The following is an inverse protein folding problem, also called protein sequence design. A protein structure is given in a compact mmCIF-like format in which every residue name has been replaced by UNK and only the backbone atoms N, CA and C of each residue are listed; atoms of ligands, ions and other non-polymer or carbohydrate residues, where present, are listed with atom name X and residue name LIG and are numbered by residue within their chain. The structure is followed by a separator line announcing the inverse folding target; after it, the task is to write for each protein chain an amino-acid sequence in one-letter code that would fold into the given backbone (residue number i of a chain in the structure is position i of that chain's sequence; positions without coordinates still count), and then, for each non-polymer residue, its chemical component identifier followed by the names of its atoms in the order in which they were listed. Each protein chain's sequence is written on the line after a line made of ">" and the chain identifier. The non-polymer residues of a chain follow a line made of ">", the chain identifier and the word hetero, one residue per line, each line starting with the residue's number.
data_IF_114724214084
#
_entry.id   IF_114724214084
#
_cell.length_a   1.000
_cell.length_b   1.000
_cell.length_c   1.000
_cell.angle_alpha   90.00
_cell.angle_beta   90.00
_cell.angle_gamma   90.00
#
_symmetry.space_group_name_H-M   'P 1'
#
loop_
_entity.id
_entity.type
_entity.pdbx_description
1 polymer ?
#
# COMPACT_ATOMS: atom_id res chain seq x y z
N UNK A 1 48.47 2.39 -40.04
CA UNK A 1 47.13 2.41 -40.08
C UNK A 1 46.45 1.62 -38.96
N UNK A 2 46.52 2.91 -37.39
CA UNK A 2 46.09 2.08 -36.63
C UNK A 2 44.53 2.84 -35.98
N UNK A 3 43.38 2.42 -36.17
CA UNK A 3 42.21 2.79 -35.76
C UNK A 3 41.91 2.92 -34.13
N UNK A 4 42.31 4.08 -33.56
CA UNK A 4 41.61 3.98 -32.23
C UNK A 4 40.26 3.41 -31.74
N UNK A 5 40.20 2.47 -31.38
CA UNK A 5 38.66 2.24 -30.64
C UNK A 5 38.59 2.56 -29.40
N UNK A 6 38.41 3.70 -28.89
CA UNK A 6 37.94 4.54 -27.35
C UNK A 6 36.54 5.25 -27.68
N UNK A 7 35.96 5.25 -26.63
CA UNK A 7 35.46 6.26 -26.12
C UNK A 7 33.49 6.09 -27.07
N UNK A 8 32.90 5.31 -26.42
CA UNK A 8 31.54 5.64 -26.45
C UNK A 8 30.64 5.38 -25.13
N UNK A 9 31.62 5.02 -24.51
CA UNK A 9 31.16 4.31 -22.78
C UNK A 9 31.16 4.96 -21.53
N UNK A 10 31.63 6.57 -22.04
CA UNK A 10 32.01 7.32 -20.27
C UNK A 10 30.93 8.15 -20.63
N UNK A 11 30.11 8.92 -21.93
CA UNK A 11 29.34 10.23 -21.66
C UNK A 11 28.36 9.86 -20.87
N UNK A 12 27.77 8.77 -21.06
CA UNK A 12 26.53 8.34 -20.02
C UNK A 12 26.33 8.20 -18.48
N UNK A 13 28.20 7.83 -18.20
CA UNK A 13 28.01 7.60 -16.61
C UNK A 13 28.48 8.81 -16.13
N UNK A 14 29.06 9.90 -16.79
CA UNK A 14 29.07 10.89 -16.51
C UNK A 14 28.00 11.56 -16.30
N UNK A 15 27.06 11.49 -17.05
CA UNK A 15 25.84 12.47 -16.92
C UNK A 15 25.25 11.90 -15.92
N UNK A 16 24.87 10.63 -15.90
CA UNK A 16 24.13 9.77 -14.57
C UNK A 16 25.02 10.11 -13.01
N UNK A 17 26.25 10.50 -12.70
CA UNK A 17 27.24 10.98 -11.62
C UNK A 17 26.69 12.51 -11.51
N UNK A 18 26.98 13.00 -12.49
CA UNK A 18 26.31 14.41 -12.11
C UNK A 18 25.38 14.61 -11.81
N UNK A 19 23.94 14.06 -11.67
CA UNK A 19 22.58 14.04 -11.79
C UNK A 19 22.34 13.26 -10.27
N UNK A 20 23.17 12.56 -10.04
CA UNK A 20 23.13 11.60 -8.54
C UNK A 20 24.01 12.31 -7.79
N UNK A 21 24.96 13.28 -8.19
CA UNK A 21 25.50 14.47 -6.72
C UNK A 21 24.53 15.65 -6.55
N UNK A 22 23.68 16.08 -7.39
CA UNK A 22 22.53 16.97 -7.03
C UNK A 22 21.18 16.73 -6.44
N UNK A 23 21.01 15.48 -6.18
CA UNK A 23 19.70 14.89 -5.62
C UNK A 23 20.50 13.82 -4.29
N UNK A 24 19.82 14.02 -3.09
CA UNK A 24 20.03 13.61 -1.80
C UNK A 24 20.00 12.30 -1.91
N UNK A 25 21.32 11.83 -0.97
CA UNK A 25 21.75 10.35 -0.35
C UNK A 25 19.97 9.30 0.09
N UNK A 26 19.39 8.67 -0.13
CA UNK A 26 18.69 7.98 -0.20
C UNK A 26 17.42 7.00 -1.15
N UNK A 27 17.11 7.94 -1.96
CA UNK A 27 16.02 7.39 -2.89
C UNK A 27 16.57 6.27 -3.99
N UNK A 28 17.95 6.67 -4.26
CA UNK A 28 18.35 6.24 -5.47
C UNK A 28 19.20 4.92 -5.31
N UNK A 29 19.35 4.37 -3.95
CA UNK A 29 20.06 3.78 -3.75
C UNK A 29 19.77 1.70 -4.61
N UNK A 30 18.82 1.93 -4.16
CA UNK A 30 18.12 0.36 -4.58
C UNK A 30 17.42 0.47 -6.45
N UNK A 31 16.75 1.99 -6.71
CA UNK A 31 17.10 1.63 -8.17
C UNK A 31 18.59 1.75 -8.69
N UNK A 32 19.56 2.05 -8.09
CA UNK A 32 21.13 1.74 -8.90
C UNK A 32 21.23 0.33 -8.45
N UNK A 33 21.42 -0.08 -7.57
CA UNK A 33 21.47 -1.65 -7.01
C UNK A 33 20.86 -2.43 -8.11
N UNK A 34 19.90 -2.21 -8.62
CA UNK A 34 18.86 -3.19 -9.51
C UNK A 34 19.63 -2.96 -10.59
N UNK A 35 19.66 -1.66 -11.40
CA UNK A 35 20.53 -1.30 -12.74
C UNK A 35 21.76 -2.01 -12.56
N UNK A 36 22.82 -2.38 -11.82
CA UNK A 36 23.76 -2.30 -11.88
C UNK A 36 24.18 -4.07 -11.76
N UNK A 37 23.65 -4.18 -10.27
CA UNK A 37 23.15 -6.06 -10.53
C UNK A 37 22.27 -6.75 -12.28
N UNK A 38 21.54 -6.22 -12.13
CA UNK A 38 21.00 -6.50 -13.17
C UNK A 38 21.40 -7.39 -14.50
N UNK A 39 21.74 -9.05 -14.83
CA UNK A 39 22.29 -9.64 -15.72
C UNK A 39 21.62 -10.55 -16.47
N UNK A 40 21.31 -9.93 -17.69
CA UNK A 40 20.93 -10.84 -18.72
C UNK A 40 21.04 -12.32 -18.62
N UNK A 41 22.53 -12.52 -18.60
CA UNK A 41 22.84 -13.93 -18.45
C UNK A 41 22.39 -14.82 -17.25
N UNK A 42 22.02 -14.65 -16.31
CA UNK A 42 21.53 -15.01 -15.68
C UNK A 42 20.00 -15.83 -15.58
N UNK A 43 19.46 -16.35 -14.92
CA UNK A 43 17.87 -16.93 -14.82
C UNK A 43 17.36 -16.42 -13.78
N UNK A 44 17.56 -15.25 -13.36
CA UNK A 44 17.30 -14.64 -11.78
C UNK A 44 16.05 -13.83 -11.84
N UNK A 45 14.68 -13.83 -11.37
CA UNK A 45 13.47 -13.13 -11.50
C UNK A 45 13.99 -11.64 -10.58
N UNK A 46 13.72 -10.49 -11.12
CA UNK A 46 13.43 -9.28 -10.28
C UNK A 46 12.21 -8.94 -9.63
N UNK A 47 11.78 -7.47 -8.88
CA UNK A 47 10.57 -7.72 -8.90
C UNK A 47 11.16 -5.75 -8.11
N UNK A 48 10.40 -5.12 -8.64
CA UNK A 48 10.43 -3.55 -8.45
C UNK A 48 8.95 -3.10 -7.92
N UNK A 49 9.45 -2.81 -6.42
CA UNK A 49 7.68 -2.42 -5.65
C UNK A 49 7.91 -0.59 -4.94
N UNK A 50 7.17 0.01 -4.51
CA UNK A 50 7.15 1.55 -3.96
C UNK A 50 7.94 1.53 -3.14
N UNK A 51 8.19 0.54 -1.56
CA UNK A 51 8.00 0.53 -0.04
C UNK A 51 8.15 -0.98 0.37
N UNK A 52 8.95 -1.08 1.44
CA UNK A 52 9.37 -2.26 2.25
C UNK A 52 8.08 -3.10 3.02
N UNK A 53 7.08 -2.20 3.05
CA UNK A 53 5.68 -2.76 3.69
C UNK A 53 5.28 -3.80 2.07
N UNK A 54 5.57 -3.12 1.23
CA UNK A 54 5.30 -4.38 -0.28
C UNK A 54 6.03 -5.52 -0.43
N UNK A 55 7.46 -4.99 -0.04
CA UNK A 55 8.08 -6.76 -0.10
C UNK A 55 8.13 -7.68 1.33
N UNK A 56 7.78 -7.22 2.24
CA UNK A 56 7.20 -8.10 3.13
C UNK A 56 5.89 -8.53 3.00
N UNK A 57 5.02 -7.80 2.21
CA UNK A 57 3.66 -8.52 1.49
C UNK A 57 3.80 -9.50 0.43
N UNK A 58 4.86 -8.99 -0.92
CA UNK A 58 4.71 -9.39 -1.98
C UNK A 58 5.59 -10.86 -1.78
N UNK A 59 6.88 -10.31 -0.97
CA UNK A 59 8.08 -11.74 -1.51
C UNK A 59 7.68 -13.04 -1.16
N UNK A 60 7.08 -13.42 0.29
CA UNK A 60 6.53 -14.83 0.15
C UNK A 60 5.79 -15.10 -0.94
N UNK A 61 4.74 -14.79 -0.92
CA UNK A 61 3.53 -14.45 -1.88
C UNK A 61 4.18 -15.25 -3.61
N UNK A 62 4.87 -14.14 -3.86
CA UNK A 62 5.75 -14.18 -5.55
C UNK A 62 6.36 -15.60 -5.36
N UNK A 63 7.76 -15.76 -4.54
CA UNK A 63 8.30 -17.25 -4.15
C UNK A 63 7.43 -18.32 -4.37
N UNK A 64 6.32 -18.46 -3.88
CA UNK A 64 5.10 -19.54 -3.58
C UNK A 64 4.87 -19.69 -5.10
N UNK A 65 4.76 -19.05 -5.73
CA UNK A 65 4.05 -18.80 -7.04
C UNK A 65 4.90 -19.04 -7.83
N UNK A 66 6.48 -19.03 -8.22
CA UNK A 66 7.34 -19.22 -9.36
C UNK A 66 8.19 -20.02 -8.98
N UNK A 67 8.29 -20.21 -7.59
CA UNK A 67 9.74 -21.21 -7.36
C UNK A 67 11.16 -21.57 -7.38
N UNK A 68 11.43 -19.68 -7.72
CA UNK A 68 13.09 -19.68 -8.27
C UNK A 68 13.25 -18.31 -7.22
N UNK A 69 14.74 -18.08 -7.79
CA UNK A 69 15.77 -17.14 -6.75
C UNK A 69 14.67 -15.31 -7.33
N UNK A 70 14.52 -14.88 -6.93
CA UNK A 70 13.70 -13.30 -6.69
C UNK A 70 14.85 -12.99 -5.90
N UNK A 71 14.55 -11.08 -6.40
CA UNK A 71 15.24 -9.96 -5.95
C UNK A 71 14.24 -8.93 -5.98
N UNK A 72 13.69 -8.65 -4.91
CA UNK A 72 12.97 -7.73 -4.73
C UNK A 72 13.26 -6.05 -4.42
N UNK A 73 13.35 -5.12 -4.82
CA UNK A 73 13.88 -3.64 -4.79
C UNK A 73 13.26 -2.90 -4.55
N UNK A 74 13.02 -1.87 -3.41
CA UNK A 74 12.18 -0.93 -3.11
C UNK A 74 12.50 0.51 -3.46
N UNK A 75 11.80 1.07 -4.29
CA UNK A 75 12.36 2.22 -4.93
C UNK A 75 11.71 3.17 -4.41
N UNK A 76 11.15 3.30 -3.48
CA UNK A 76 10.72 4.95 -2.97
C UNK A 76 9.78 5.20 -3.80
N UNK A 77 8.22 4.60 -4.10
CA UNK A 77 7.29 5.13 -4.95
C UNK A 77 7.00 4.90 -6.07
N UNK A 78 5.90 4.91 -6.41
CA UNK A 78 4.88 4.68 -7.28
C UNK A 78 5.88 5.16 -8.63
N UNK A 79 6.20 6.85 -8.84
CA UNK A 79 7.14 7.64 -9.78
C UNK A 79 8.08 6.85 -10.29
N UNK A 80 9.24 6.07 -9.02
CA UNK A 80 10.31 5.73 -8.86
C UNK A 80 10.15 4.40 -10.16
N UNK A 81 9.40 3.36 -9.25
CA UNK A 81 8.96 2.09 -10.56
C UNK A 81 8.67 2.62 -11.58
N UNK A 82 7.83 3.78 -11.90
CA UNK A 82 7.44 3.95 -13.45
C UNK A 82 8.74 4.42 -13.96
N UNK A 83 9.37 5.14 -13.42
CA UNK A 83 11.05 5.48 -14.03
C UNK A 83 11.87 4.42 -14.52
N UNK A 84 12.28 3.33 -13.47
CA UNK A 84 12.66 2.40 -13.52
C UNK A 84 12.28 1.60 -14.75
N UNK A 85 10.87 1.45 -14.99
CA UNK A 85 10.13 0.48 -15.89
C UNK A 85 10.46 1.47 -17.46
N UNK A 86 10.48 2.69 -17.39
CA UNK A 86 10.62 3.30 -18.84
C UNK A 86 12.05 2.89 -19.42
N UNK A 87 13.39 3.12 -17.95
CA UNK A 87 14.14 2.94 -18.69
C UNK A 87 15.00 1.68 -19.37
N UNK A 88 13.83 0.75 -18.39
CA UNK A 88 14.12 -1.06 -18.89
C UNK A 88 13.57 -0.97 -19.95
N UNK A 89 12.44 -0.47 -20.85
CA UNK A 89 11.70 -0.55 -21.62
C UNK A 89 12.53 -0.35 -22.91
N UNK A 90 13.14 1.51 -22.61
CA UNK A 90 13.93 2.11 -23.64
C UNK A 90 14.91 1.81 -24.00
N UNK A 91 15.96 1.33 -23.05
CA UNK A 91 17.17 0.47 -23.01
C UNK A 91 17.64 -0.73 -23.10
N UNK A 92 18.71 -1.14 -24.49
CA UNK A 92 18.75 -2.43 -24.88
C UNK A 92 19.62 -2.85 -23.71
N UNK A 93 19.26 -4.15 -23.60
CA UNK A 93 20.03 -5.54 -22.31
C UNK A 93 19.00 -5.08 -20.84
N UNK A 94 17.72 -4.98 -21.00
CA UNK A 94 16.64 -5.60 -20.25
C UNK A 94 15.68 -6.53 -20.69
N UNK A 95 15.50 -7.92 -20.13
CA UNK A 95 14.47 -8.74 -20.35
C UNK A 95 13.41 -8.42 -19.82
N UNK A 96 12.28 -7.65 -19.76
CA UNK A 96 10.94 -7.26 -19.39
C UNK A 96 10.29 -8.74 -18.71
N UNK A 97 10.40 -9.52 -19.84
CA UNK A 97 9.61 -10.68 -19.12
C UNK A 97 10.57 -11.70 -17.80
N UNK A 98 11.68 -10.84 -17.42
CA UNK A 98 12.31 -11.30 -16.01
C UNK A 98 11.71 -9.99 -14.97
N UNK A 99 11.54 -9.15 -15.07
CA UNK A 99 11.38 -8.08 -13.77
C UNK A 99 9.60 -7.41 -14.00
N UNK A 100 9.49 -7.76 -12.42
CA UNK A 100 7.73 -7.39 -12.45
C UNK A 100 8.27 -6.21 -11.38
N UNK A 101 7.24 -5.04 -12.04
CA UNK A 101 6.85 -4.11 -11.66
C UNK A 101 5.36 -4.09 -10.74
N UNK A 102 5.70 -3.74 -9.71
CA UNK A 102 4.12 -3.74 -8.57
C UNK A 102 4.19 -2.06 -8.19
N UNK A 103 2.44 -1.29 -8.73
CA UNK A 103 2.45 -0.23 -7.88
C UNK A 103 0.83 -0.45 -6.82
N UNK A 104 0.71 0.47 -5.97
CA UNK A 104 -0.63 0.89 -5.66
C UNK A 104 -0.69 2.06 -6.84
N UNK A 105 -2.18 1.66 -6.72
CA UNK A 105 -3.06 2.66 -7.61
C UNK A 105 -3.19 3.84 -6.90
N UNK A 106 -3.11 4.37 -6.07
CA UNK A 106 -3.49 5.53 -5.35
C UNK A 106 -4.93 6.17 -5.76
N UNK A 107 -4.51 7.70 -5.52
CA UNK A 107 -5.96 8.02 -6.45
C UNK A 107 -5.67 8.43 -7.88
N UNK A 108 -4.90 8.14 -8.10
CA UNK A 108 -4.56 8.17 -9.73
C UNK A 108 -5.65 7.33 -10.69
N UNK A 109 -5.84 7.76 -12.14
CA UNK A 109 -6.54 7.07 -12.90
C UNK A 109 -5.81 5.53 -13.36
N UNK A 110 -6.03 4.56 -13.74
CA UNK A 110 -5.79 3.25 -13.88
C UNK A 110 -4.56 3.47 -14.89
N UNK A 111 -3.50 3.02 -14.70
CA UNK A 111 -1.97 2.78 -15.48
C UNK A 111 -2.16 1.93 -16.88
N UNK A 112 -3.59 1.19 -17.24
CA UNK A 112 -3.68 0.50 -18.26
C UNK A 112 -2.63 0.01 -18.77
N UNK A 113 -1.97 -0.38 -18.48
CA UNK A 113 -0.38 -1.46 -18.90
C UNK A 113 -0.14 -2.80 -18.64
N UNK A 114 -0.45 -3.29 -19.28
CA UNK A 114 -0.49 -4.78 -18.57
C UNK A 114 1.18 -5.62 -17.92
N UNK A 115 1.86 -4.58 -18.55
CA UNK A 115 3.59 -5.25 -17.95
C UNK A 115 3.53 -4.68 -16.71
N UNK A 116 2.78 -3.84 -16.03
CA UNK A 116 3.00 -3.22 -14.93
C UNK A 116 1.64 -3.95 -13.85
N UNK A 117 1.88 -4.39 -12.61
CA UNK A 117 0.80 -4.40 -12.16
C UNK A 117 0.49 -3.65 -11.25
N UNK A 118 -0.41 -3.13 -11.09
CA UNK A 118 -1.50 -1.92 -10.59
C UNK A 118 -2.16 -2.45 -9.00
N UNK A 119 -2.16 -2.28 -8.32
CA UNK A 119 -3.24 -3.01 -7.30
C UNK A 119 -4.82 -2.75 -7.42
N UNK A 120 -5.64 -3.41 -7.41
CA UNK A 120 -6.92 -3.01 -7.30
C UNK A 120 -7.52 -2.30 -6.55
N UNK A 121 -7.26 -2.37 -5.35
CA UNK A 121 -7.29 -0.96 -4.07
C UNK A 121 -6.15 -0.33 -3.95
N UNK A 122 -6.59 1.09 -3.06
CA UNK A 122 -5.74 2.09 -2.83
C UNK A 122 -4.25 1.82 -2.61
N UNK A 123 -3.96 1.10 -1.98
CA UNK A 123 -2.64 0.70 -1.54
C UNK A 123 -2.69 -1.18 -0.95
N UNK A 124 -1.42 -1.25 -1.05
CA UNK A 124 -1.13 -2.79 -0.28
C UNK A 124 -1.95 -3.20 1.12
N UNK A 125 -1.79 -1.86 2.11
CA UNK A 125 -2.51 -2.05 3.25
C UNK A 125 -3.66 -1.97 3.90
N UNK A 126 -4.61 -1.47 2.20
CA UNK A 126 -5.68 -1.73 2.65
C UNK A 126 -6.40 -3.61 2.00
N UNK A 127 -5.25 -4.26 1.55
CA UNK A 127 -5.44 -5.40 1.91
C UNK A 127 -5.27 -6.58 3.59
N UNK A 128 -4.29 -5.70 3.78
CA UNK A 128 -4.53 -5.72 5.96
C UNK A 128 -5.76 -6.09 6.20
N UNK A 129 -6.24 -4.84 6.01
CA UNK A 129 -7.54 -4.49 6.52
C UNK A 129 -8.59 -5.02 6.23
N UNK A 130 -8.69 -6.28 6.48
CA UNK A 130 -9.82 -7.52 5.81
C UNK A 130 -10.20 -8.36 6.99
N UNK A 131 -11.77 -8.47 7.11
CA UNK A 131 -12.49 -8.96 7.96
C UNK A 131 -11.84 -10.39 8.01
N UNK A 132 -11.20 -10.69 6.74
CA UNK A 132 -11.00 -12.10 6.39
C UNK A 132 -9.65 -12.36 6.93
N UNK A 133 -8.70 -11.55 7.24
CA UNK A 133 -7.45 -11.37 7.88
C UNK A 133 -7.36 -11.37 9.63
N UNK A 134 -8.44 -10.56 9.44
CA UNK A 134 -9.23 -10.84 11.36
C UNK A 134 -9.26 -11.94 11.94
N UNK A 135 -10.07 -12.49 10.67
CA UNK A 135 -10.25 -14.13 11.38
C UNK A 135 -10.05 -14.80 11.11
N UNK A 136 -8.54 -15.25 10.29
CA UNK A 136 -7.65 -15.77 10.55
C UNK A 136 -6.38 -15.84 11.22
N UNK A 137 -6.11 -14.83 11.55
CA UNK A 137 -5.41 -14.00 12.80
C UNK A 137 -6.37 -14.56 13.99
N UNK A 138 -7.73 -14.60 14.45
CA UNK A 138 -7.85 -15.03 15.54
C UNK A 138 -7.96 -16.17 16.07
N UNK A 139 -8.14 -17.13 14.52
CA UNK A 139 -8.38 -18.29 14.56
C UNK A 139 -6.71 -19.55 14.51
N UNK A 140 -6.11 -18.58 13.98
CA UNK A 140 -4.38 -19.37 13.62
C UNK A 140 -3.42 -18.78 14.84
N UNK A 141 -3.61 -17.79 15.02
CA UNK A 141 -2.89 -17.05 15.70
C UNK A 141 -2.94 -17.01 17.43
N UNK A 142 -4.29 -16.47 17.81
CA UNK A 142 -5.07 -16.52 19.22
C UNK A 142 -5.50 -17.79 19.54
N UNK A 143 -5.52 -18.90 19.18
CA UNK A 143 -6.42 -19.93 18.71
C UNK A 143 -7.71 -19.94 19.46
N UNK A 144 -8.69 -19.16 19.07
CA UNK A 144 -9.92 -19.20 19.28
C UNK A 144 -10.43 -20.29 18.52
N UNK A 145 -11.64 -20.88 19.67
CA UNK A 145 -11.85 -22.03 18.52
C UNK A 145 -13.50 -22.48 18.82
N UNK A 146 -14.10 -21.13 19.32
CA UNK A 146 -15.51 -21.37 19.44
C UNK A 146 -16.22 -20.00 18.31
N UNK A 147 -16.75 -20.68 17.38
CA UNK A 147 -17.47 -20.07 16.20
C UNK A 147 -17.94 -19.01 16.77
N UNK A 148 -18.98 -18.54 17.56
CA UNK A 148 -19.90 -17.69 18.29
C UNK A 148 -18.95 -16.79 18.06
N UNK A 149 -17.78 -16.94 18.82
CA UNK A 149 -16.58 -15.78 19.68
C UNK A 149 -16.26 -14.95 18.41
N UNK A 150 -15.75 -15.62 17.49
CA UNK A 150 -15.18 -15.28 16.12
C UNK A 150 -16.08 -14.35 15.55
N UNK A 151 -17.63 -14.56 15.45
CA UNK A 151 -18.80 -13.70 14.82
C UNK A 151 -18.81 -12.98 15.03
N UNK A 152 -19.08 -13.13 16.64
CA UNK A 152 -19.05 -12.01 17.65
C UNK A 152 -18.15 -10.98 17.43
N UNK A 153 -16.43 -11.24 17.43
CA UNK A 153 -15.56 -10.52 17.11
C UNK A 153 -15.54 -9.84 15.44
N UNK A 154 -15.58 -10.62 14.70
CA UNK A 154 -16.40 -9.99 13.52
C UNK A 154 -16.99 -8.98 13.11
N UNK A 155 -18.19 -9.16 13.48
CA UNK A 155 -19.35 -8.72 13.75
C UNK A 155 -19.50 -7.29 13.95
N UNK A 156 -18.41 -7.07 15.59
CA UNK A 156 -18.00 -6.12 16.08
C UNK A 156 -16.79 -5.22 15.79
N UNK A 157 -16.18 -5.77 14.99
CA UNK A 157 -14.99 -5.16 13.96
C UNK A 157 -15.62 -4.59 12.71
N UNK A 158 -16.56 -5.00 12.24
CA UNK A 158 -17.32 -4.60 11.10
C UNK A 158 -18.42 -3.20 11.11
N UNK A 159 -18.89 -3.38 12.88
CA UNK A 159 -19.48 -1.82 13.28
C UNK A 159 -18.61 -1.06 13.19
N UNK A 160 -17.19 -1.09 13.74
CA UNK A 160 -16.12 -0.13 14.26
C UNK A 160 -15.56 0.27 12.99
N UNK A 161 -15.44 -0.48 12.01
CA UNK A 161 -14.81 -0.16 10.71
C UNK A 161 -16.09 0.90 10.17
N UNK A 162 -16.86 0.48 10.37
CA UNK A 162 -18.39 1.59 9.51
C UNK A 162 -18.51 2.52 10.06
N UNK A 163 -18.29 2.96 11.17
CA UNK A 163 -17.62 3.75 12.06
C UNK A 163 -17.06 4.73 11.75
N UNK A 164 -15.60 3.87 11.76
CA UNK A 164 -14.18 4.06 11.03
C UNK A 164 -14.49 5.18 10.01
N UNK A 165 -14.80 4.44 8.56
CA UNK A 165 -14.72 4.71 7.17
C UNK A 165 -15.98 5.94 7.56
N UNK A 166 -16.82 6.06 8.14
CA UNK A 166 -17.98 7.24 8.16
C UNK A 166 -17.13 8.28 8.42
N UNK A 167 -16.02 8.40 9.78
CA UNK A 167 -15.44 9.55 9.74
C UNK A 167 -14.39 10.41 8.50
N UNK A 168 -13.39 9.22 8.67
CA UNK A 168 -12.64 9.33 7.58
C UNK A 168 -12.93 10.08 6.19
N UNK A 169 -14.04 9.34 5.78
CA UNK A 169 -14.95 9.64 4.37
C UNK A 169 -14.76 11.12 3.76
N UNK A 170 -14.95 11.86 4.26
CA UNK A 170 -14.47 13.65 4.08
C UNK A 170 -12.92 13.65 4.16
N UNK A 171 -12.16 13.22 4.83
CA UNK A 171 -10.58 13.28 4.97
C UNK A 171 -10.10 12.68 3.33
N UNK A 172 -10.93 11.79 3.01
CA UNK A 172 -10.13 10.91 2.15
C UNK A 172 -10.64 11.24 0.37
N UNK A 173 -12.18 12.33 0.37
CA UNK A 173 -12.52 13.36 -0.57
C UNK A 173 -11.45 14.40 -1.05
N UNK A 174 -10.88 14.81 0.71
CA UNK A 174 -10.12 15.77 0.64
C UNK A 174 -8.75 15.91 0.16
N UNK A 175 -7.98 14.58 -0.02
CA UNK A 175 -6.88 14.09 0.04
C UNK A 175 -6.99 13.56 -1.90
N UNK A 176 -7.77 13.11 -2.12
CA UNK A 176 -8.46 13.05 -3.23
C UNK A 176 -8.29 14.64 -4.19
N UNK A 177 -9.29 15.77 -4.05
CA UNK A 177 -9.25 16.54 -4.59
C UNK A 177 -7.89 17.10 -4.23
N UNK A 178 -7.19 17.44 -3.22
CA UNK A 178 -5.94 18.05 -2.89
C UNK A 178 -4.64 17.32 -4.10
N UNK A 179 -4.65 16.11 -4.19
CA UNK A 179 -3.81 15.35 -5.22
C UNK A 179 -4.32 15.96 -6.51
N UNK A 180 -5.87 15.62 -7.09
CA UNK A 180 -5.84 16.36 -8.35
C UNK A 180 -6.21 17.57 -8.89
N UNK A 181 -5.84 18.67 -7.65
CA UNK A 181 -5.51 19.85 -8.32
C UNK A 181 -3.98 19.97 -8.53
N UNK A 182 -3.37 19.22 -7.46
CA UNK A 182 -1.66 19.61 -7.58
C UNK A 182 -1.60 19.06 -8.86
N UNK A 183 -1.92 17.77 -9.34
CA UNK A 183 -1.79 17.66 -10.75
C UNK A 183 -1.91 18.32 -11.80
N UNK A 184 -3.56 18.60 -11.54
CA UNK A 184 -3.75 19.87 -12.66
C UNK A 184 -2.96 21.48 -12.83
N UNK A 185 -2.67 21.57 -11.81
CA UNK A 185 -1.53 22.27 -11.82
C UNK A 185 -0.59 22.11 -12.39
N UNK A 186 0.34 20.95 -12.52
CA UNK A 186 1.42 20.84 -13.22
C UNK A 186 1.02 20.18 -14.90
N UNK A 187 0.22 19.95 -15.41
CA UNK A 187 -0.39 19.96 -16.88
C UNK A 187 -1.30 21.05 -17.08
N UNK A 188 -0.45 22.38 -17.84
CA UNK A 188 -0.90 23.56 -18.95
C UNK A 188 -2.59 23.26 -19.65
N UNK A 189 -2.25 21.95 -19.99
CA UNK A 189 -3.79 21.77 -20.75
C UNK A 189 -4.67 21.31 -20.34
N UNK A 190 -5.07 20.57 -18.65
CA UNK A 190 -5.85 20.56 -17.63
C UNK A 190 -6.38 21.50 -16.94
N UNK A 191 -7.81 22.34 -17.67
CA UNK A 191 -8.59 22.99 -17.17
C UNK A 191 -9.64 22.27 -16.09
N UNK A 192 -10.02 21.66 -15.30
CA UNK A 192 -10.69 20.38 -15.01
C UNK A 192 -10.93 20.71 -13.25
N UNK A 193 -9.47 21.44 -12.86
CA UNK A 193 -9.68 21.91 -11.91
C UNK A 193 -8.83 23.35 -11.09
N UNK A 194 -9.33 23.90 -12.52
CA UNK A 194 -8.97 26.01 -12.73
C UNK A 194 -9.94 26.47 -11.97
N UNK A 195 -10.63 26.09 -11.25
CA UNK A 195 -11.49 26.77 -10.12
C UNK A 195 -10.90 26.80 -8.82
N UNK A 196 -9.99 26.17 -8.76
CA UNK A 196 -8.88 25.89 -7.52
C UNK A 196 -7.32 26.01 -7.79
N UNK A 197 -7.39 26.90 -8.73
CA UNK A 197 -5.74 27.46 -9.07
C UNK A 197 -5.20 28.80 -8.09
N UNK A 198 -6.01 29.48 -7.08
CA UNK A 198 -5.35 29.89 -5.85
C UNK A 198 -5.51 29.27 -4.85
N UNK A 199 -5.97 28.14 -4.83
CA UNK A 199 -6.16 27.74 -3.36
C UNK A 199 -4.94 27.00 -2.50
N UNK A 200 -4.04 27.69 -1.64
CA UNK A 200 -3.29 27.23 -0.89
C UNK A 200 -3.46 25.32 -0.28
N UNK A 201 -2.87 24.89 -0.99
CA UNK A 201 -3.13 22.99 -0.82
C UNK A 201 -2.75 22.72 0.41
N UNK A 202 -3.60 22.40 1.13
CA UNK A 202 -3.02 21.81 2.76
C UNK A 202 -2.26 20.53 2.87
N UNK A 203 -1.45 19.94 3.71
CA UNK A 203 -0.87 19.21 3.92
C UNK A 203 -1.05 17.94 5.15
N UNK A 204 -1.29 17.04 5.09
CA UNK A 204 -1.68 16.63 6.34
C UNK A 204 -0.54 15.17 6.31
N UNK A 205 -0.01 14.98 7.43
CA UNK A 205 0.78 14.32 8.12
C UNK A 205 -0.13 12.89 8.19
N UNK A 206 0.41 11.64 7.98
CA UNK A 206 -0.17 10.47 8.27
C UNK A 206 -0.42 9.97 9.86
N UNK A 207 0.89 11.07 10.53
CA UNK A 207 0.53 10.73 11.84
C UNK A 207 0.13 11.50 12.59
N UNK A 208 -0.28 12.45 12.31
CA UNK A 208 -1.27 13.91 12.76
C UNK A 208 -2.55 12.88 12.56
N UNK A 209 -3.24 12.51 11.15
CA UNK A 209 -4.23 11.47 11.41
C UNK A 209 -4.72 10.13 12.64
N UNK A 210 -3.25 9.61 12.45
CA UNK A 210 -3.35 8.21 13.44
C UNK A 210 -3.55 8.66 15.05
N UNK A 211 -3.17 10.29 15.08
CA UNK A 211 -3.64 10.83 16.61
C UNK A 211 -5.32 11.17 17.05
N UNK A 212 -5.69 11.74 16.02
CA UNK A 212 -6.87 12.02 15.76
C UNK A 212 -7.87 10.79 15.92
N UNK A 213 -7.36 9.58 16.40
CA UNK A 213 -9.11 8.63 15.84
C UNK A 213 -8.39 7.56 17.28
N UNK A 214 -8.73 7.74 18.06
CA UNK A 214 -9.44 6.56 19.19
C UNK A 214 -10.19 5.35 18.39
N UNK A 215 -9.59 4.14 18.83
CA UNK A 215 -10.09 2.86 18.41
C UNK A 215 -10.62 2.42 20.03
N UNK A 216 -11.88 1.64 20.13
CA UNK A 216 -12.45 0.88 21.13
C UNK A 216 -13.04 0.06 20.48
N UNK A 217 -13.55 -1.48 21.56
CA UNK A 217 -13.80 -2.47 21.18
C UNK A 217 -15.84 -2.03 21.28
N UNK A 218 -16.02 -0.81 22.08
CA UNK A 218 -17.42 0.26 21.87
C UNK A 218 -17.68 0.91 20.76
N UNK A 219 -16.82 1.51 20.25
CA UNK A 219 -16.71 2.75 19.65
C UNK A 219 -15.20 2.81 18.77
N UNK A 220 -15.40 3.68 17.59
CA UNK A 220 -14.49 4.58 17.07
C UNK A 220 -14.86 5.89 17.45
N UNK A 221 -13.79 6.78 18.38
CA UNK A 221 -13.66 8.14 18.24
C UNK A 221 -13.06 9.28 17.66
N UNK A 222 -13.51 10.19 17.31
CA UNK A 222 -12.69 11.42 16.25
C UNK A 222 -12.37 12.60 17.56
N UNK A 223 -11.05 12.87 17.74
CA UNK A 223 -10.82 14.25 18.52
C UNK A 223 -11.59 15.75 18.08
N UNK A 224 -11.41 16.64 18.46
CA UNK A 224 -12.22 17.75 18.17
C UNK A 224 -10.54 18.63 16.95
N UNK A 225 -9.58 18.05 16.82
CA UNK A 225 -9.08 18.54 16.13
C UNK A 225 -9.08 18.16 14.65
N UNK A 226 -10.03 17.15 14.58
CA UNK A 226 -10.36 16.33 13.00
C UNK A 226 -11.49 17.69 12.42
N UNK A 227 -11.82 18.14 13.52
CA UNK A 227 -13.18 19.66 12.77
C UNK A 227 -12.06 20.61 12.52
N UNK A 228 -10.88 20.90 12.85
CA UNK A 228 -9.73 21.98 11.95
C UNK A 228 -9.20 21.53 11.05
N UNK A 229 -9.31 20.05 10.74
CA UNK A 229 -9.09 19.43 9.24
C UNK A 229 -10.19 19.35 8.40
N UNK A 230 -11.72 19.31 8.95
CA UNK A 230 -12.36 19.84 8.07
C UNK A 230 -12.74 21.05 7.63
N UNK A 231 -12.46 22.24 8.49
CA UNK A 231 -12.63 23.54 8.70
C UNK A 231 -11.35 24.34 7.73
N UNK A 232 -9.96 23.23 7.54
CA UNK A 232 -8.86 23.00 6.23
C UNK A 232 -8.93 23.16 5.01
N UNK A 233 -10.09 22.43 4.55
CA UNK A 233 -10.42 21.63 3.04
C UNK A 233 -12.18 22.56 3.39
N UNK A 234 -12.60 23.37 3.64
CA UNK A 234 -13.50 24.47 3.61
C UNK A 234 -13.84 24.45 1.69
N UNK A 235 -12.82 24.91 1.37
CA UNK A 235 -12.73 25.50 -0.51
C UNK A 235 -13.22 24.27 -1.11
N UNK A 236 -13.57 23.37 -1.09
CA UNK A 236 -14.06 22.15 -1.71
C UNK A 236 -15.79 22.69 -1.50
N UNK A 237 -16.48 22.75 -2.90
CA UNK A 237 -18.00 22.38 -2.83
C UNK A 237 -18.89 21.63 -2.17
N UNK A 238 -19.53 22.07 -1.59
CA UNK A 238 -20.59 21.08 -1.21
C UNK A 238 -21.30 19.62 -1.82
N UNK A 239 -21.20 20.39 -2.73
CA UNK A 239 -21.74 19.49 -4.16
C UNK A 239 -20.96 18.62 -4.71
N UNK A 240 -19.80 18.69 -4.93
CA UNK A 240 -18.63 17.93 -5.23
C UNK A 240 -18.23 16.80 -4.20
N UNK A 241 -18.26 17.17 -2.71
CA UNK A 241 -18.47 16.18 -1.86
C UNK A 241 -19.64 15.24 -1.44
N UNK A 242 -20.41 15.97 -1.97
CA UNK A 242 -22.04 15.03 -1.69
C UNK A 242 -21.76 13.68 -2.65
N UNK A 243 -21.41 14.18 -4.56
CA UNK A 243 -21.69 13.40 -5.20
C UNK A 243 -20.07 12.08 -5.00
N UNK A 244 -18.97 12.79 -4.19
CA UNK A 244 -17.87 11.94 -4.11
C UNK A 244 -18.34 11.00 -3.01
N UNK A 245 -18.89 11.25 -2.16
CA UNK A 245 -19.55 10.08 -1.00
C UNK A 245 -20.50 9.29 -1.57
N UNK A 246 -21.32 9.40 -2.68
CA UNK A 246 -22.19 8.47 -3.36
C UNK A 246 -21.65 7.50 -4.24
N UNK A 247 -20.57 8.07 -4.73
CA UNK A 247 -19.93 7.13 -5.68
C UNK A 247 -18.28 6.94 -5.36
N UNK A 248 -17.26 7.36 -6.16
CA UNK A 248 -15.70 6.99 -5.48
C UNK A 248 -15.51 6.51 -4.24
N UNK A 249 -15.87 7.68 -3.45
CA UNK A 249 -15.70 7.42 -2.03
C UNK A 249 -17.03 7.28 -1.08
N UNK A 250 -17.63 6.39 -1.62
CA UNK A 250 -19.05 5.48 -0.74
C UNK A 250 -18.71 4.75 0.02
N UNK A 251 -19.10 4.87 1.09
CA UNK A 251 -19.26 3.57 2.43
C UNK A 251 -18.76 2.34 2.15
N UNK A 252 -19.71 1.77 0.89
CA UNK A 252 -19.38 0.52 0.00
C UNK A 252 -18.20 0.05 -0.48
N UNK A 253 -17.45 1.18 -0.75
CA UNK A 253 -16.16 1.18 -1.50
C UNK A 253 -14.82 1.65 -0.66
N UNK A 254 -15.44 2.16 0.57
CA UNK A 254 -14.21 2.68 1.33
C UNK A 254 -12.91 1.98 1.57
N UNK A 255 -13.51 0.07 1.78
CA UNK A 255 -11.78 -0.35 1.64
C UNK A 255 -11.36 -0.84 0.51
N UNK A 256 -11.86 -0.42 -1.20
CA UNK A 256 -11.02 -0.13 -1.85
C UNK A 256 -10.28 1.10 -2.21
N UNK A 257 -11.09 2.12 -2.20
CA UNK A 257 -11.12 3.51 -2.34
C UNK A 257 -10.08 4.69 -1.21
N UNK A 258 -10.72 4.34 0.22
CA UNK A 258 -9.77 4.63 0.98
C UNK A 258 -8.45 4.64 1.20
N UNK A 259 -7.11 5.51 1.61
CA UNK A 259 -6.12 5.63 1.58
C UNK A 259 -5.82 4.52 2.44
N UNK A 260 -5.20 3.44 2.19
CA UNK A 260 -4.59 2.01 2.93
C UNK A 260 -4.03 2.34 4.13
N UNK A 261 -3.47 3.42 4.23
CA UNK A 261 -2.43 3.70 5.73
C UNK A 261 -3.16 4.01 7.15
N UNK A 262 -4.64 4.43 7.04
CA UNK A 262 -5.66 5.21 7.62
C UNK A 262 -6.49 3.74 8.11
N UNK A 263 -6.91 2.58 6.90
CA UNK A 263 -7.10 1.86 7.47
C UNK A 263 -6.15 0.33 7.90
N UNK A 264 -4.82 0.51 7.26
CA UNK A 264 -4.17 -0.24 8.45
C UNK A 264 -3.84 0.31 10.01
N UNK A 265 -3.84 1.86 10.31
CA UNK A 265 -3.84 2.53 11.37
C UNK A 265 -5.41 1.62 12.01
N UNK A 266 -6.42 2.00 11.98
CA UNK A 266 -7.50 1.80 12.35
C UNK A 266 -7.37 0.39 12.94
N UNK A 267 -6.94 -0.84 11.87
CA UNK A 267 -7.21 -2.59 12.17
C UNK A 267 -5.75 -2.56 13.40
N UNK A 268 -4.49 -1.86 13.04
CA UNK A 268 -3.77 -2.40 14.59
C UNK A 268 -4.19 -1.76 15.80
N UNK A 269 -4.89 -1.01 15.51
CA UNK A 269 -5.37 -0.07 16.94
C UNK A 269 -6.94 -0.94 17.61
N UNK A 270 -7.63 -1.61 16.79
CA UNK A 270 -8.58 -2.72 16.89
C UNK A 270 -8.16 -3.91 17.49
N UNK A 271 -6.98 -4.37 16.46
CA UNK A 271 -5.97 -5.83 17.09
C UNK A 271 -5.77 -4.92 18.92
N UNK A 272 -5.32 -4.47 18.88
CA UNK A 272 -4.52 -4.17 20.20
C UNK A 272 -5.81 -4.01 21.33
N UNK A 273 -6.73 -3.37 20.67
CA UNK A 273 -8.29 -3.75 22.10
C UNK A 273 -8.42 -4.97 21.77
N UNK A 274 -8.55 -5.71 20.78
CA UNK A 274 -8.97 -7.17 20.82
C UNK A 274 -8.23 -7.84 21.94
N UNK A 275 -6.67 -7.56 21.57
CA UNK A 275 -5.73 -8.74 22.32
C UNK A 275 -5.47 -8.45 24.03
N UNK A 276 -5.97 -6.81 24.21
CA UNK A 276 -6.18 -6.24 25.90
C UNK A 276 -7.58 -7.44 26.09
N UNK A 277 -8.82 -7.81 25.58
CA UNK A 277 -9.55 -7.88 26.11
C UNK A 277 -9.77 -9.59 26.10
N UNK A 278 -9.04 -10.10 25.22
CA UNK A 278 -8.55 -11.33 25.15
C UNK A 278 -8.03 -12.24 26.00
N UNK A 279 -7.04 -10.80 26.84
CA UNK A 279 -5.81 -11.35 28.21
C UNK A 279 -6.73 -10.60 29.23
N UNK A 280 -7.70 -10.48 29.32
CA UNK A 280 -8.41 -10.19 30.65
C UNK A 280 -8.48 -11.30 31.62
N UNK A 281 -7.92 -11.14 32.47
CA UNK A 281 -7.71 -12.21 33.65
C UNK A 281 -9.15 -12.67 34.22
N UNK A 282 -9.22 -13.32 35.08
CA UNK A 282 -10.60 -13.84 35.67
C UNK A 282 -10.85 -12.90 36.76
N UNK A 283 -10.28 -12.32 37.25
CA UNK A 283 -10.18 -11.03 38.60
C UNK A 283 -10.56 -9.49 37.33
N UNK A 284 -10.86 -9.81 36.17
CA UNK A 284 -11.72 -8.36 35.35
C UNK A 284 -12.50 -9.14 34.35
N UNK A 285 -13.13 -10.72 34.38
CA UNK A 285 -13.68 -11.29 33.52
C UNK A 285 -15.14 -10.38 33.25
N UNK A 286 -15.64 -9.81 34.05
CA UNK A 286 -16.87 -8.87 34.06
C UNK A 286 -16.46 -7.68 32.99
N UNK A 287 -15.40 -7.26 32.45
CA UNK A 287 -15.23 -6.32 31.87
C UNK A 287 -14.38 -6.55 30.31
N UNK A 288 -14.84 -8.08 29.67
CA UNK A 288 -15.07 -8.71 28.74
C UNK A 288 -15.56 -7.86 27.51
N UNK A 289 -15.53 -7.65 26.59
CA UNK A 289 -16.58 -6.65 25.80
C UNK A 289 -16.96 -7.98 24.59
N UNK A 290 -16.19 -8.99 24.26
CA UNK A 290 -15.61 -10.26 22.85
C UNK A 290 -15.73 -11.39 23.16
N UNK A 291 -14.58 -11.23 24.07
CA UNK A 291 -13.61 -12.43 24.64
C UNK A 291 -15.06 -12.97 25.89
N UNK A 292 -15.10 -14.65 25.55
CA UNK A 292 -15.72 -15.38 26.25
C UNK A 292 -15.23 -15.65 27.74
N UNK A 293 -13.82 -15.92 27.40
CA UNK A 293 -12.46 -16.31 28.02
C UNK A 293 -11.11 -15.26 28.51
N UNK A 294 -10.42 -16.28 28.86
CA UNK A 294 -8.98 -15.54 28.70
C UNK A 294 -8.14 -16.71 27.74
N UNK A 295 -7.98 -16.16 26.96
CA UNK A 295 -6.97 -16.96 26.10
C UNK A 295 -5.64 -16.89 25.45
N UNK A 296 -5.10 -16.12 26.89
CA UNK A 296 -3.34 -15.92 27.07
C UNK A 296 -2.43 -15.79 25.47
N UNK A 297 -3.24 -14.76 25.08
CA UNK A 297 -2.21 -14.30 23.60
C UNK A 297 -1.07 -13.53 23.82
N UNK A 298 -0.06 -14.27 24.06
CA UNK A 298 1.59 -13.27 24.38
C UNK A 298 1.82 -13.06 23.01
N UNK A 299 1.34 -12.32 22.34
CA UNK A 299 1.83 -11.24 21.32
C UNK A 299 2.71 -9.87 21.66
N UNK A 300 3.44 -9.57 20.86
CA UNK A 300 3.70 -8.07 21.17
C UNK A 300 3.15 -7.25 20.28
N UNK A 301 2.53 -6.24 21.15
CA UNK A 301 1.03 -5.30 20.49
C UNK A 301 2.45 -4.45 19.89
N UNK A 302 3.40 -4.54 19.68
CA UNK A 302 3.59 -3.29 18.29
C UNK A 302 3.68 -3.42 17.08
N UNK A 303 3.51 -2.09 16.46
CA UNK A 303 3.01 -1.98 14.89
C UNK A 303 3.70 -2.93 13.77
N UNK A 304 4.75 -2.86 13.88
CA UNK A 304 5.85 -3.66 12.90
C UNK A 304 6.21 -5.21 13.41
N UNK A 305 5.98 -5.86 14.88
CA UNK A 305 5.26 -7.09 15.29
C UNK A 305 4.01 -7.70 14.71
N UNK A 306 3.10 -6.74 14.83
CA UNK A 306 1.35 -7.33 14.50
C UNK A 306 1.72 -6.98 12.66
N UNK A 307 2.26 -6.35 12.65
CA UNK A 307 1.97 -6.09 10.58
C UNK A 307 2.75 -7.30 10.43
N UNK A 308 3.78 -7.63 10.44
CA UNK A 308 5.19 -8.82 10.26
C UNK A 308 3.89 -10.69 10.08
N UNK A 309 3.03 -10.41 11.57
CA UNK A 309 2.13 -11.50 11.95
C UNK A 309 1.18 -11.39 10.87
N UNK A 310 0.54 -10.53 10.64
CA UNK A 310 -1.13 -10.27 10.15
C UNK A 310 -0.14 -10.65 8.22
N UNK A 311 0.75 -9.70 7.81
CA UNK A 311 1.36 -10.46 6.54
C UNK A 311 1.15 -12.28 5.91
N UNK A 312 0.88 -12.55 7.14
CA UNK A 312 1.18 -14.59 6.74
C UNK A 312 -0.75 -14.98 5.99
N UNK A 313 -1.49 -13.35 6.55
CA UNK A 313 -3.09 -14.06 6.57
C UNK A 313 -3.62 -13.07 5.34
N UNK A 314 -2.33 -11.74 4.60
CA UNK A 314 -2.89 -11.19 3.78
C UNK A 314 -3.24 -11.51 2.46
N UNK A 315 -4.59 -11.97 1.69
CA UNK A 315 -4.64 -12.48 0.70
C UNK A 315 -4.47 -11.40 -0.22
N UNK A 316 -3.43 -11.84 -2.09
CA UNK A 316 -3.35 -11.25 -2.99
C UNK A 316 -4.75 -11.43 -3.60
N UNK A 317 -5.07 -10.38 -4.47
CA UNK A 317 -5.85 -10.74 -5.75
C UNK A 317 -5.70 -11.61 -6.52
N UNK A 318 -6.92 -12.10 -6.89
CA UNK A 318 -6.32 -13.17 -8.17
C UNK A 318 -5.56 -12.53 -9.70
N UNK A 319 -6.46 -11.76 -9.78
CA UNK A 319 -5.07 -10.63 -10.88
C UNK A 319 -3.54 -10.48 -10.45
N UNK A 320 -3.43 -9.93 -9.31
CA UNK A 320 -1.55 -10.65 -9.07
C UNK A 320 -1.14 -12.03 -8.90
N UNK A 321 -2.25 -13.27 -8.97
CA UNK A 321 -1.32 -14.33 -9.05
C UNK A 321 -1.27 -14.45 -10.66
N UNK A 322 -2.05 -14.06 -11.18
CA UNK A 322 -2.42 -13.79 -12.82
C UNK A 322 -1.21 -13.49 -13.45
N UNK A 323 -0.86 -12.08 -13.16
CA UNK A 323 0.19 -11.17 -13.19
C UNK A 323 1.70 -12.01 -13.11
N UNK A 324 1.69 -12.52 -11.93
CA UNK A 324 3.12 -12.70 -11.81
C UNK A 324 3.32 -14.71 -12.23
N UNK A 325 1.93 -15.14 -12.95
CA UNK A 325 2.42 -16.21 -13.48
C UNK A 325 2.99 -16.34 -15.04
N UNK A 326 2.47 -15.22 -15.40
CA UNK A 326 3.12 -14.71 -16.86
C UNK A 326 4.80 -14.70 -16.77
N UNK A 327 5.54 -14.71 -15.63
CA UNK A 327 6.83 -14.85 -15.86
C UNK A 327 7.52 -16.28 -15.35
N UNK A 328 6.44 -17.09 -15.37
CA UNK A 328 6.80 -18.83 -15.49
C UNK A 328 6.72 -19.15 -16.84
N UNK A 329 6.08 -19.09 -17.41
CA UNK A 329 5.28 -19.87 -19.25
C UNK A 329 6.27 -18.92 -19.88
N UNK A 330 6.84 -17.26 -19.92
CA UNK A 330 7.18 -16.65 -20.99
C UNK A 330 8.67 -17.26 -21.09
N UNK A 331 8.90 -17.38 -19.63
CA UNK A 331 10.69 -18.50 -19.46
C UNK A 331 10.92 -19.97 -19.88
N UNK A 332 10.12 -20.68 -20.11
CA UNK A 332 9.18 -22.15 -20.26
C UNK A 332 9.36 -22.20 -21.86
N UNK A 333 9.61 -21.14 -22.26
CA UNK A 333 9.47 -21.17 -23.34
C UNK A 333 10.26 -20.60 -24.58
N UNK A 334 11.22 -19.84 -24.06
CA UNK A 334 12.97 -19.18 -23.90
C UNK A 334 13.31 -20.45 -24.09
N UNK A 335 13.61 -20.94 -22.99
CA UNK A 335 14.44 -22.25 -22.55
C UNK A 335 14.48 -23.08 -23.51
N UNK A 336 13.38 -23.37 -24.12
CA UNK A 336 12.88 -24.58 -25.38
C UNK A 336 13.12 -24.65 -26.72
N UNK A 337 13.82 -22.93 -26.57
CA UNK A 337 14.15 -22.36 -28.19
C UNK A 337 16.01 -22.55 -28.44
#
# INVERSE_FOLDING_TARGET
>A
MGLLFKEKGNILMDDFLDDFFEKKEGEYVEEFAFLNEYNNLNSQLYCICEGNEDKICYLPKIKSIVRKDLKIYEVGGKDNVLEVFKRCENQQGYDLNRIMFIVDRDFDEPLNNERIYELPVYSVENLYATPDVLKDFIELTVNVTNPKVIDDIVGNYLIREQEFHTFIQDLNICLYYTKKIFESRQNENDNLYASYTDIPLPSIKDEDVKDLIEVTLLKVTVHNDFKLISDTYNFLRQEDFERMKLDKFSIENARKNFKGKYQLYFFLSYIKELIKDLNLGKARANKRILADRNYGCDIETKDNTLFNILSNYVQLPLCFVTYVKRFIMEHELSSAS
#
